data_IF_768739343334
#
_entry.id   IF_768739343334
#
_cell.length_a   1.000
_cell.length_b   1.000
_cell.length_c   1.000
_cell.angle_alpha   90.00
_cell.angle_beta   90.00
_cell.angle_gamma   90.00
#
_symmetry.space_group_name_H-M   'P 1'
#
loop_
_entity.id
_entity.type
_entity.pdbx_description
1 polymer ?
#
# COMPACT_ATOMS: atom_id res chain seq x y z
N UNK A 1 -6.22 -14.18 10.02
CA UNK A 1 -4.73 -14.69 10.24
C UNK A 1 -4.11 -13.58 11.60
N UNK A 2 -3.40 -14.18 12.33
CA UNK A 2 -2.55 -12.90 13.30
C UNK A 2 -1.83 -11.87 12.19
N UNK A 3 -1.61 -10.35 12.51
CA UNK A 3 -0.73 -9.97 11.86
C UNK A 3 0.50 -10.28 12.26
N UNK A 4 1.45 -10.27 11.26
CA UNK A 4 2.79 -10.23 11.82
C UNK A 4 3.84 -9.26 10.72
N UNK A 5 4.74 -8.85 11.45
CA UNK A 5 5.52 -7.75 10.86
C UNK A 5 6.65 -8.40 10.04
N UNK A 6 6.78 -8.31 8.18
CA UNK A 6 7.55 -8.79 7.57
C UNK A 6 8.83 -7.92 7.60
N UNK A 7 10.21 -8.21 8.21
CA UNK A 7 10.87 -7.46 8.38
C UNK A 7 11.51 -7.04 7.14
N UNK A 8 11.77 -7.55 6.47
CA UNK A 8 12.35 -7.44 4.93
C UNK A 8 11.66 -6.46 4.09
N UNK A 9 10.04 -6.59 4.21
CA UNK A 9 9.69 -5.50 3.24
C UNK A 9 9.43 -4.20 4.17
N UNK A 10 9.73 -3.89 5.37
CA UNK A 10 9.85 -3.01 6.31
C UNK A 10 11.17 -2.33 6.26
N UNK A 11 12.15 -2.77 6.06
CA UNK A 11 13.01 -2.26 5.73
C UNK A 11 13.17 -1.79 4.08
N UNK A 12 12.77 -2.52 3.25
CA UNK A 12 12.79 -1.83 1.88
C UNK A 12 12.05 -0.45 2.16
N UNK A 13 10.63 -0.93 2.81
CA UNK A 13 9.49 1.04 2.49
C UNK A 13 10.38 1.88 3.62
N UNK A 14 11.14 1.65 4.35
CA UNK A 14 12.04 2.63 5.14
C UNK A 14 12.99 2.75 4.42
N UNK A 15 13.84 2.41 3.68
CA UNK A 15 14.92 2.92 2.44
C UNK A 15 14.44 3.69 1.68
N UNK A 16 13.18 3.63 0.85
CA UNK A 16 12.46 4.24 0.03
C UNK A 16 11.86 5.59 0.43
N UNK A 17 11.28 5.76 1.87
CA UNK A 17 11.32 6.81 2.62
C UNK A 17 12.39 8.11 3.03
N UNK A 18 13.65 7.15 3.20
CA UNK A 18 14.67 7.42 3.25
C UNK A 18 14.99 8.10 2.19
N UNK A 19 14.66 8.05 0.93
CA UNK A 19 15.02 8.67 -0.14
C UNK A 19 13.77 9.39 -0.86
N UNK A 20 12.86 9.70 -0.06
CA UNK A 20 11.85 10.78 -0.15
C UNK A 20 10.36 10.31 -0.47
N UNK A 21 10.48 9.10 -0.80
CA UNK A 21 9.21 8.75 -1.36
C UNK A 21 7.76 8.55 -0.23
N UNK A 22 6.75 9.08 -0.74
CA UNK A 22 5.89 8.68 0.20
C UNK A 22 5.54 7.42 0.43
N UNK A 23 4.84 7.21 1.57
CA UNK A 23 4.44 5.54 1.54
C UNK A 23 3.18 5.74 2.27
N UNK A 24 2.12 4.77 1.85
CA UNK A 24 0.85 5.24 1.88
C UNK A 24 0.74 3.19 2.45
N UNK A 25 -0.52 3.21 3.54
CA UNK A 25 -1.17 1.61 3.76
C UNK A 25 -2.40 2.07 3.25
N UNK A 26 -3.01 0.98 2.07
CA UNK A 26 -3.95 0.93 1.75
C UNK A 26 -4.72 -0.52 2.18
N UNK A 27 -6.02 -0.93 3.06
CA UNK A 27 -5.77 -1.94 4.06
C UNK A 27 -7.13 -1.87 3.90
N UNK A 28 -7.35 -3.59 3.18
CA UNK A 28 -8.92 -3.77 3.71
C UNK A 28 -8.95 -4.44 5.12
N UNK A 29 -9.72 -3.84 6.33
CA UNK A 29 -9.66 -3.93 7.72
C UNK A 29 -10.39 -3.35 8.50
N UNK A 30 -10.97 -3.84 9.51
CA UNK A 30 -12.04 -3.73 10.49
C UNK A 30 -11.32 -2.98 11.41
N UNK A 31 -11.98 -1.68 12.23
CA UNK A 31 -11.67 -1.45 13.72
C UNK A 31 -11.02 -1.53 14.69
N UNK A 32 -10.74 -2.56 14.75
CA UNK A 32 -9.67 -3.46 15.94
C UNK A 32 -8.29 -3.27 15.33
N UNK A 33 -8.25 -3.48 14.02
CA UNK A 33 -6.46 -3.59 13.53
C UNK A 33 -6.15 -2.18 13.07
N UNK A 34 -7.53 -1.08 12.96
CA UNK A 34 -7.14 0.03 12.80
C UNK A 34 -6.28 0.80 14.16
N UNK A 35 -6.97 0.51 15.06
CA UNK A 35 -6.74 1.05 16.56
C UNK A 35 -5.21 0.66 16.30
N UNK A 36 -5.14 -0.96 16.71
CA UNK A 36 -3.71 -1.38 16.27
C UNK A 36 -2.84 -0.83 15.31
N UNK A 37 -3.33 -0.38 14.01
CA UNK A 37 -1.90 0.06 13.58
C UNK A 37 -1.58 1.64 14.23
N UNK A 38 -3.11 2.45 14.29
CA UNK A 38 -2.34 3.46 15.31
C UNK A 38 -1.93 3.78 16.51
N UNK A 39 -1.39 2.50 17.22
CA UNK A 39 -0.90 2.50 18.31
C UNK A 39 0.35 2.07 17.75
N UNK A 40 0.84 1.51 17.18
CA UNK A 40 2.08 0.79 16.20
C UNK A 40 2.65 2.38 15.49
N UNK A 41 1.98 2.99 15.48
CA UNK A 41 2.44 4.18 15.15
C UNK A 41 3.69 4.09 13.99
N UNK A 42 3.57 3.42 12.99
CA UNK A 42 4.84 3.18 11.98
C UNK A 42 4.94 4.29 11.56
N UNK A 43 6.30 4.87 12.09
CA UNK A 43 6.43 6.26 11.57
C UNK A 43 7.23 6.91 9.93
N UNK A 44 7.29 5.46 9.33
CA UNK A 44 7.56 5.26 7.82
C UNK A 44 6.13 5.77 6.87
N UNK A 45 4.53 5.59 7.28
CA UNK A 45 3.94 5.88 6.74
C UNK A 45 3.45 6.96 6.67
N UNK A 46 2.88 7.96 5.45
CA UNK A 46 2.96 9.09 5.75
C UNK A 46 1.23 8.98 5.33
N UNK A 47 0.25 7.90 4.61
CA UNK A 47 -0.43 7.90 4.99
C UNK A 47 -1.31 6.52 5.19
N UNK A 48 -2.54 6.30 6.14
CA UNK A 48 -2.80 5.00 6.37
C UNK A 48 -4.68 5.60 5.38
N UNK A 49 -4.89 4.23 4.71
CA UNK A 49 -6.46 3.97 4.60
C UNK A 49 -6.87 2.99 5.01
N UNK A 50 -7.59 2.88 5.69
CA UNK A 50 -8.60 1.25 5.95
C UNK A 50 -10.09 1.99 5.05
N UNK A 51 -10.40 0.80 4.64
CA UNK A 51 -11.69 0.55 3.93
C UNK A 51 -12.47 0.72 5.19
N UNK A 52 -12.65 0.04 5.98
CA UNK A 52 -14.08 0.03 7.80
C UNK A 52 -14.17 2.14 7.62
N UNK A 53 -13.53 2.83 7.33
CA UNK A 53 -13.14 4.35 7.70
C UNK A 53 -13.92 4.86 6.60
N UNK A 54 -13.39 4.39 5.12
CA UNK A 54 -14.07 4.82 3.94
C UNK A 54 -14.65 4.36 3.63
N UNK A 55 -15.62 3.18 3.91
CA UNK A 55 -16.84 2.79 3.65
C UNK A 55 -16.60 2.03 2.41
N UNK A 56 -15.38 2.02 1.47
CA UNK A 56 -15.37 0.70 0.20
C UNK A 56 -13.83 0.20 0.80
N UNK A 57 -14.07 -0.71 0.22
CA UNK A 57 -12.80 -1.91 0.03
C UNK A 57 -12.17 -2.12 -1.13
N UNK A 58 -10.61 -2.58 -1.09
CA UNK A 58 -10.49 -2.97 -2.77
C UNK A 58 -11.17 -4.02 -2.81
N UNK A 59 -11.39 -4.82 -4.17
CA UNK A 59 -10.77 -3.94 -5.14
C UNK A 59 -11.82 -2.47 -6.06
N UNK A 60 -12.74 -2.35 -5.31
CA UNK A 60 -13.51 -0.95 -5.82
C UNK A 60 -12.47 0.36 -6.08
N UNK A 61 -12.49 0.24 -7.73
CA UNK A 61 -11.37 1.78 -7.95
C UNK A 61 -11.56 2.82 -7.32
N UNK A 62 -12.57 3.29 -6.50
CA UNK A 62 -12.57 4.67 -5.53
C UNK A 62 -11.79 4.65 -4.29
N UNK A 63 -11.65 3.36 -3.95
CA UNK A 63 -10.81 3.31 -2.93
C UNK A 63 -9.24 3.54 -2.99
N UNK A 64 -8.68 3.44 -4.31
CA UNK A 64 -7.40 3.79 -5.14
C UNK A 64 -7.52 5.49 -5.00
N UNK A 65 -8.15 5.74 -5.42
CA UNK A 65 -8.93 7.51 -5.95
C UNK A 65 -8.79 8.04 -4.77
N UNK A 66 -9.13 7.63 -3.84
CA UNK A 66 -9.22 8.39 -2.02
C UNK A 66 -7.40 7.95 -1.73
N UNK A 67 -7.02 7.48 -2.58
CA UNK A 67 -5.85 7.04 -1.25
C UNK A 67 -4.49 7.91 -2.51
N UNK A 68 -5.04 8.17 -3.78
CA UNK A 68 -4.03 9.28 -4.85
C UNK A 68 -4.59 10.55 -4.48
N UNK A 69 -5.63 10.50 -4.33
CA UNK A 69 -6.40 12.40 -3.64
C UNK A 69 -5.69 12.82 -2.71
N UNK A 70 -5.81 12.00 -1.67
CA UNK A 70 -4.84 12.26 -0.43
C UNK A 70 -3.41 12.26 -0.54
N UNK A 71 -3.06 11.69 -1.34
CA UNK A 71 -1.38 11.81 -1.34
C UNK A 71 -0.37 12.94 -2.56
N UNK A 72 -2.16 13.64 -2.98
CA UNK A 72 -1.40 14.25 -4.17
C UNK A 72 -1.19 14.43 -5.27
N UNK A 73 -1.11 12.86 -5.61
CA UNK A 73 0.21 12.07 -7.00
C UNK A 73 -0.92 11.49 -7.93
N UNK A 74 -0.93 11.57 -9.24
CA UNK A 74 -0.99 11.10 -10.30
C UNK A 74 -1.38 9.53 -10.16
N UNK A 75 -1.76 8.13 -10.96
CA UNK A 75 -1.67 7.21 -10.79
C UNK A 75 -0.61 6.63 -11.04
N UNK A 76 -0.01 7.22 -12.11
CA UNK A 76 1.69 7.18 -12.73
C UNK A 76 2.89 6.87 -12.23
N UNK A 77 2.57 7.89 -11.16
CA UNK A 77 3.69 8.29 -9.80
C UNK A 77 3.57 7.33 -9.02
N UNK A 78 2.59 6.40 -8.49
CA UNK A 78 2.53 5.62 -7.51
C UNK A 78 2.60 4.14 -8.08
N UNK A 79 3.27 3.33 -7.16
CA UNK A 79 3.17 1.79 -7.06
C UNK A 79 2.51 1.50 -5.97
N UNK A 80 1.45 0.23 -6.44
CA UNK A 80 0.55 -0.34 -5.40
C UNK A 80 1.21 -1.55 -5.24
N UNK A 81 1.25 -2.38 -3.98
CA UNK A 81 1.87 -3.55 -3.96
C UNK A 81 0.83 -4.42 -3.11
N UNK A 82 0.41 -5.49 -3.34
CA UNK A 82 -0.71 -6.54 -3.06
C UNK A 82 -0.93 -7.58 -3.08
N UNK A 83 -1.13 -8.61 -2.37
CA UNK A 83 -1.14 -10.25 -2.54
C UNK A 83 -2.32 -10.59 -3.24
N UNK A 84 -3.48 -10.39 -3.60
CA UNK A 84 -4.49 -10.34 -4.21
C UNK A 84 -4.47 -9.76 -5.56
N UNK A 85 -4.75 -10.94 -6.79
CA UNK A 85 -4.48 -10.47 -7.77
C UNK A 85 -5.88 -9.69 -8.53
N UNK A 86 -6.89 -9.92 -7.99
CA UNK A 86 -7.94 -8.86 -8.18
C UNK A 86 -7.83 -6.94 -7.72
N UNK A 87 -7.07 -6.93 -6.92
CA UNK A 87 -6.85 -5.59 -6.19
C UNK A 87 -5.60 -5.90 -7.35
N UNK A 88 -4.91 -6.13 -7.65
CA UNK A 88 -3.55 -5.54 -8.38
C UNK A 88 -4.20 -5.27 -9.84
N UNK A 89 -5.53 -5.76 -10.49
CA UNK A 89 -5.78 -5.59 -11.68
C UNK A 89 -6.53 -4.19 -11.68
N UNK A 90 -7.77 -4.42 -10.39
CA UNK A 90 -8.14 -2.78 -10.00
C UNK A 90 -7.21 -1.59 -9.87
N UNK A 91 -6.44 -1.87 -9.51
CA UNK A 91 -4.96 -0.62 -9.46
C UNK A 91 -4.61 -0.56 -10.64
N UNK A 92 -4.18 -1.24 -11.22
CA UNK A 92 -3.49 -1.39 -12.88
C UNK A 92 -4.86 -0.35 -13.65
N UNK A 93 -6.09 -0.73 -13.95
CA UNK A 93 -7.46 -0.09 -14.53
C UNK A 93 -7.48 1.42 -14.08
N UNK A 94 -7.00 1.53 -12.72
CA UNK A 94 -7.22 3.16 -12.38
C UNK A 94 -5.66 3.59 -13.02
N UNK A 95 -5.01 3.07 -13.74
CA UNK A 95 -3.48 3.43 -13.97
C UNK A 95 -2.48 3.47 -12.96
N UNK A 96 -2.41 2.77 -11.97
CA UNK A 96 -1.65 2.50 -10.79
C UNK A 96 -0.09 1.48 -11.60
N UNK A 97 0.75 1.68 -11.59
CA UNK A 97 2.01 0.46 -11.23
C UNK A 97 1.64 -0.36 -10.18
N UNK A 98 1.48 -1.72 -10.71
CA UNK A 98 1.40 -2.34 -9.72
C UNK A 98 1.78 -4.02 -9.55
N UNK A 99 2.17 -3.94 -8.30
CA UNK A 99 3.16 -5.37 -8.50
C UNK A 99 2.45 -6.46 -7.51
N UNK A 100 2.09 -7.39 -8.32
CA UNK A 100 1.64 -9.00 -7.33
C UNK A 100 2.55 -9.41 -6.20
N UNK A 101 2.33 -9.21 -4.41
CA UNK A 101 3.61 -9.19 -3.68
C UNK A 101 3.42 -10.74 -3.96
N UNK A 102 4.61 -11.46 -4.20
CA UNK A 102 4.66 -13.00 -3.86
C UNK A 102 5.85 -13.41 -2.59
N UNK A 103 6.83 -12.59 -2.82
CA UNK A 103 7.83 -12.95 -1.59
C UNK A 103 8.72 -11.72 -1.56
N UNK A 104 9.27 -11.04 -0.55
CA UNK A 104 10.59 -10.24 -1.01
C UNK A 104 11.37 -9.74 -1.87
N UNK A 105 12.19 -11.00 -2.15
CA UNK A 105 13.04 -11.13 -3.47
C UNK A 105 12.65 -10.63 -4.67
N UNK A 106 11.25 -11.24 -4.99
CA UNK A 106 10.49 -10.59 -6.14
C UNK A 106 10.12 -9.20 -6.09
N UNK A 107 9.50 -8.86 -5.17
CA UNK A 107 8.87 -7.41 -4.60
C UNK A 107 10.27 -6.42 -4.85
N UNK A 108 11.47 -7.08 -4.19
CA UNK A 108 12.53 -5.76 -4.57
C UNK A 108 12.48 -5.82 -5.89
N UNK A 109 12.87 -7.29 -6.59
CA UNK A 109 13.08 -6.99 -7.72
C UNK A 109 12.86 -6.41 -9.09
N UNK A 110 11.15 -6.23 -8.70
CA UNK A 110 10.00 -5.69 -9.28
C UNK A 110 10.38 -4.30 -9.06
N UNK A 111 10.27 -3.71 -7.91
CA UNK A 111 10.22 -2.64 -7.40
C UNK A 111 11.35 -2.23 -8.18
N UNK A 112 12.66 -2.28 -8.13
CA UNK A 112 14.13 -1.79 -8.40
C UNK A 112 13.52 -1.90 -10.49
N UNK A 113 13.49 -2.40 -10.97
CA UNK A 113 12.65 -1.50 -12.30
C UNK A 113 11.78 -0.63 -12.97
N UNK A 114 11.31 -0.20 -11.93
CA UNK A 114 10.03 0.52 -11.75
C UNK A 114 10.55 2.08 -11.38
N UNK A 115 11.56 2.11 -10.44
CA UNK A 115 12.58 3.49 -9.69
C UNK A 115 13.72 3.80 -10.88
#
# INVERSE_FOLDING_TARGET
AVYSEKKEVFSIVSSLKDKGYKIALLSNTEMPMVNFFREKNYSFFDLTVFSCVEGVIKPDKKIYEITLDRLKIKPQEAVFIDDKEENILSGKDVGINAILFKNPQQFKKELLSLL
#
